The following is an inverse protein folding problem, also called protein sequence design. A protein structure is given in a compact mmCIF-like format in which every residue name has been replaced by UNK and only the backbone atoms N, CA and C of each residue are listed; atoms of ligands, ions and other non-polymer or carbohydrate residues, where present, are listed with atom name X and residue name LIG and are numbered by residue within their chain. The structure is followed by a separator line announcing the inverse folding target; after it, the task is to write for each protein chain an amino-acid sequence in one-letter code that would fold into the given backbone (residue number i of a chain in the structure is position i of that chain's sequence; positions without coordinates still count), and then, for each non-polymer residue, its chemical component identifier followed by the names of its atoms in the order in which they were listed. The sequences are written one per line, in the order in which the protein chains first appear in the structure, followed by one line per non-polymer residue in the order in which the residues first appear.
data_IF_533082577141
#
_entry.id   IF_533082577141
#
_cell.length_a   1.000
_cell.length_b   1.000
_cell.length_c   1.000
_cell.angle_alpha   90.00
_cell.angle_beta   90.00
_cell.angle_gamma   90.00
#
_symmetry.space_group_name_H-M   'P 1'
#
loop_
_entity.id
_entity.type
_entity.pdbx_description
1 polymer ?
#
# COMPACT_ATOMS: atom_id res chain seq x y z
N UNK A 1 -23.83 26.23 -0.10
CA UNK A 1 -23.79 24.65 0.93
C UNK A 1 -22.96 23.52 1.03
N UNK A 2 -22.84 22.92 -0.39
CA UNK A 2 -22.49 21.97 -0.64
C UNK A 2 -21.07 21.87 -1.13
N UNK A 3 -20.16 22.61 -1.57
CA UNK A 3 -19.08 23.41 -1.56
C UNK A 3 -18.59 24.64 -0.57
N UNK A 4 -19.47 24.84 -0.02
CA UNK A 4 -18.59 26.29 0.95
C UNK A 4 -18.15 27.24 0.33
N UNK A 5 -18.83 27.41 -0.77
CA UNK A 5 -18.54 28.89 -1.73
C UNK A 5 -19.08 29.82 -1.61
N UNK A 6 -20.28 29.91 -0.73
CA UNK A 6 -21.58 31.27 -0.68
C UNK A 6 -20.75 32.63 -0.51
N UNK A 7 -19.45 32.71 0.32
CA UNK A 7 -19.31 33.85 0.64
C UNK A 7 -18.56 34.38 -0.30
N UNK A 8 -18.39 33.86 -1.22
CA UNK A 8 -17.80 34.33 -2.49
C UNK A 8 -18.50 34.37 -3.79
N UNK A 9 -19.52 34.28 -3.95
CA UNK A 9 -20.71 34.36 -4.85
C UNK A 9 -20.34 35.60 -5.84
N UNK A 10 -20.16 36.65 -4.93
CA UNK A 10 -19.67 37.91 -6.19
C UNK A 10 -18.30 38.14 -5.99
N UNK A 11 -17.36 37.00 -5.95
CA UNK A 11 -16.23 37.31 -5.08
C UNK A 11 -15.56 37.28 -6.92
N UNK A 12 -14.33 38.34 -7.55
CA UNK A 12 -13.65 37.86 -8.65
C UNK A 12 -12.65 36.85 -8.76
N UNK A 13 -12.59 35.95 -9.61
CA UNK A 13 -11.86 34.59 -9.70
C UNK A 13 -10.21 35.18 -8.66
N UNK A 14 -9.58 36.32 -9.64
CA UNK A 14 -8.19 36.59 -9.04
C UNK A 14 -8.26 37.30 -7.31
N UNK A 15 -9.11 36.90 -6.58
CA UNK A 15 -9.47 37.38 -4.87
C UNK A 15 -9.40 35.49 -4.24
N UNK A 16 -9.47 34.60 -5.29
CA UNK A 16 -9.62 33.35 -4.90
C UNK A 16 -8.62 32.63 -4.39
N UNK A 17 -8.66 31.93 -3.34
CA UNK A 17 -7.46 30.71 -2.82
C UNK A 17 -7.38 29.73 -3.80
N UNK A 18 -6.33 28.91 -4.02
CA UNK A 18 -6.01 27.67 -5.00
C UNK A 18 -7.10 26.83 -4.32
N UNK A 19 -7.44 26.66 -3.34
CA UNK A 19 -8.56 25.85 -2.86
C UNK A 19 -9.69 26.34 -3.35
N UNK A 20 -10.34 27.68 -3.05
CA UNK A 20 -11.33 27.99 -3.90
C UNK A 20 -11.62 28.19 -4.87
N UNK A 21 -10.80 28.46 -5.66
CA UNK A 21 -10.54 28.55 -7.49
C UNK A 21 -10.57 26.79 -7.92
N UNK A 22 -10.41 25.90 -7.41
CA UNK A 22 -10.58 24.31 -7.53
C UNK A 22 -11.98 23.93 -7.09
N UNK A 23 -12.31 24.13 -6.02
CA UNK A 23 -13.58 23.86 -5.94
C UNK A 23 -14.88 24.95 -6.05
N UNK A 24 -14.30 25.88 -6.98
CA UNK A 24 -15.25 26.85 -8.33
C UNK A 24 -15.13 25.74 -9.56
N UNK A 25 -14.18 25.71 -9.81
CA UNK A 25 -13.88 24.48 -11.13
C UNK A 25 -15.27 23.33 -11.34
N UNK A 26 -14.97 22.64 -9.77
CA UNK A 26 -15.57 21.46 -9.26
C UNK A 26 -17.24 22.05 -9.83
N UNK A 27 -17.32 23.07 -9.14
CA UNK A 27 -18.82 23.73 -8.95
C UNK A 27 -19.55 23.71 -10.70
N UNK A 28 -18.38 24.30 -11.48
CA UNK A 28 -19.07 24.55 -12.80
C UNK A 28 -18.74 23.47 -13.93
N UNK A 29 -18.29 22.35 -13.51
CA UNK A 29 -18.66 21.36 -13.18
C UNK A 29 -19.35 19.89 -13.83
N UNK A 30 -20.43 20.40 -12.36
CA UNK A 30 -20.72 19.98 -11.33
C UNK A 30 -22.61 20.26 -11.89
N UNK A 31 -22.18 21.46 -12.46
CA UNK A 31 -23.64 22.66 -13.02
C UNK A 31 -23.99 22.21 -14.45
N UNK A 32 -22.87 21.54 -15.13
CA UNK A 32 -23.33 21.26 -16.54
C UNK A 32 -24.14 19.93 -16.48
N UNK A 33 -23.72 19.09 -15.67
CA UNK A 33 -24.48 17.59 -15.75
C UNK A 33 -24.07 16.74 -16.73
N UNK A 34 -22.44 16.81 -17.04
CA UNK A 34 -22.35 15.77 -18.64
C UNK A 34 -22.57 14.54 -18.10
N UNK A 35 -22.46 13.63 -19.21
CA UNK A 35 -22.70 12.40 -19.18
C UNK A 35 -21.13 11.44 -18.53
N UNK A 36 -19.53 12.16 -18.63
CA UNK A 36 -18.91 12.17 -18.22
C UNK A 36 -18.24 13.01 -17.98
N UNK A 37 -17.72 12.82 -16.42
CA UNK A 37 -17.01 13.75 -15.32
C UNK A 37 -15.21 13.47 -16.10
N UNK A 38 -14.23 14.17 -15.95
CA UNK A 38 -12.93 13.89 -16.44
C UNK A 38 -12.03 14.70 -15.16
N UNK A 39 -11.37 14.16 -14.59
CA UNK A 39 -10.52 14.50 -13.00
C UNK A 39 -9.26 14.53 -13.44
N UNK A 40 -8.52 15.11 -13.66
CA UNK A 40 -6.81 14.86 -13.61
C UNK A 40 -5.96 15.68 -12.23
N UNK A 41 -5.57 14.94 -11.41
CA UNK A 41 -5.27 15.27 -9.94
C UNK A 41 -5.68 16.49 -9.63
N UNK A 42 -7.18 16.56 -9.03
CA UNK A 42 -7.74 17.50 -8.94
C UNK A 42 -7.59 18.21 -7.50
N UNK A 43 -6.81 17.24 -6.73
CA UNK A 43 -6.61 18.03 -5.04
C UNK A 43 -5.26 18.15 -5.33
N UNK A 44 -4.16 17.42 -5.87
CA UNK A 44 -2.64 17.24 -5.07
C UNK A 44 -2.50 18.43 -4.62
N UNK A 45 -2.48 19.67 -4.77
CA UNK A 45 -2.10 20.73 -4.05
C UNK A 45 -2.58 21.55 -3.22
N UNK A 46 -3.95 20.81 -2.85
CA UNK A 46 -4.78 20.75 -1.80
C UNK A 46 -4.43 20.42 0.05
N UNK A 47 -4.12 21.13 0.67
CA UNK A 47 -4.06 20.63 2.04
C UNK A 47 -5.07 19.12 2.50
N UNK A 48 -4.56 18.94 3.65
CA UNK A 48 -5.39 17.05 3.48
C UNK A 48 -6.79 17.50 3.70
N UNK A 49 -7.03 17.88 4.77
CA UNK A 49 -8.74 18.63 5.14
C UNK A 49 -9.72 18.76 3.60
N UNK A 50 -9.01 19.98 3.05
CA UNK A 50 -9.60 20.09 1.87
C UNK A 50 -9.45 19.11 1.15
N UNK A 51 -8.70 18.30 0.98
CA UNK A 51 -8.31 16.94 -0.24
C UNK A 51 -9.59 16.41 -0.23
N UNK A 52 -9.43 15.97 1.10
CA UNK A 52 -10.74 14.74 2.02
C UNK A 52 -11.98 15.62 1.65
N UNK A 53 -12.50 16.78 1.43
CA UNK A 53 -13.47 17.38 1.52
C UNK A 53 -13.92 17.32 -0.20
N UNK A 54 -13.21 17.98 -0.89
CA UNK A 54 -13.18 17.25 -2.65
C UNK A 54 -13.49 16.05 -2.95
N UNK A 55 -13.06 15.30 -2.39
CA UNK A 55 -13.27 13.50 -2.88
C UNK A 55 -14.49 13.19 -2.33
N UNK A 56 -14.95 13.73 -0.76
CA UNK A 56 -16.40 13.19 -0.68
C UNK A 56 -17.40 14.15 -1.36
N UNK A 57 -17.02 15.24 -1.97
CA UNK A 57 -18.40 15.85 -2.71
C UNK A 57 -18.10 15.03 -4.49
N UNK A 58 -16.98 14.46 -4.31
CA UNK A 58 -16.56 13.92 -5.88
C UNK A 58 -17.69 12.25 -6.09
N UNK A 59 -17.97 12.05 -4.42
CA UNK A 59 -18.04 10.40 -3.78
C UNK A 59 -20.03 11.20 -4.00
N UNK A 60 -20.29 11.72 -3.93
CA UNK A 60 -21.69 12.46 -3.72
C UNK A 60 -21.94 12.85 -4.85
N UNK A 61 -21.42 13.29 -6.07
CA UNK A 61 -21.80 13.47 -7.69
C UNK A 61 -21.95 12.49 -8.26
N UNK A 62 -20.94 11.69 -7.88
CA UNK A 62 -21.44 9.79 -8.80
C UNK A 62 -22.97 9.11 -8.44
N UNK A 63 -22.78 9.48 -6.57
CA UNK A 63 -24.20 8.61 -6.14
C UNK A 63 -25.61 9.43 -6.91
N UNK A 64 -25.58 10.92 -7.07
CA UNK A 64 -26.71 11.55 -7.68
C UNK A 64 -26.85 11.66 -9.23
N UNK A 65 -25.89 11.84 -10.07
CA UNK A 65 -25.74 12.09 -11.18
C UNK A 65 -25.53 10.66 -11.69
N UNK A 66 -25.12 9.80 -11.56
CA UNK A 66 -25.37 8.54 -12.38
C UNK A 66 -24.17 8.60 -13.40
N UNK A 67 -23.22 9.66 -13.82
CA UNK A 67 -22.30 9.72 -14.98
C UNK A 67 -21.20 9.30 -14.91
N UNK A 68 -20.84 8.71 -15.63
CA UNK A 68 -19.40 8.36 -15.57
C UNK A 68 -17.95 9.16 -15.18
N UNK A 69 -17.10 8.67 -14.59
CA UNK A 69 -16.03 9.68 -14.04
C UNK A 69 -15.24 8.78 -13.84
N UNK A 70 -14.01 9.25 -14.26
CA UNK A 70 -12.69 9.16 -14.96
C UNK A 70 -11.93 10.18 -14.38
N UNK A 71 -11.28 9.46 -13.00
CA UNK A 71 -10.12 10.14 -12.04
C UNK A 71 -8.99 9.87 -12.02
N UNK A 72 -7.68 10.66 -12.45
CA UNK A 72 -6.62 10.45 -12.70
C UNK A 72 -5.70 10.89 -11.25
N UNK A 73 -4.95 9.96 -10.87
CA UNK A 73 -3.80 10.52 -9.45
C UNK A 73 -3.40 10.09 -9.52
N UNK A 74 -2.11 10.02 -8.40
CA UNK A 74 -0.60 9.42 -8.47
C UNK A 74 -0.77 8.97 -6.89
N UNK A 75 -1.93 8.96 -6.27
CA UNK A 75 -2.18 8.93 -4.93
C UNK A 75 -2.86 7.85 -4.72
N UNK A 76 -2.37 6.65 -4.62
CA UNK A 76 -3.17 5.46 -4.02
C UNK A 76 -4.00 5.33 -3.00
N UNK A 77 -4.12 6.41 -1.88
CA UNK A 77 -5.10 6.56 -1.21
C UNK A 77 -6.35 7.15 -1.53
N UNK A 78 -6.17 7.88 -2.68
CA UNK A 78 -7.52 8.28 -3.31
C UNK A 78 -7.57 7.48 -4.42
N UNK A 79 -7.18 6.58 -4.96
CA UNK A 79 -7.87 5.41 -5.94
C UNK A 79 -8.33 4.32 -4.95
N UNK A 80 -7.88 3.68 -3.87
CA UNK A 80 -8.56 3.05 -2.68
C UNK A 80 -10.16 3.65 -2.38
N UNK A 81 -10.06 5.26 -1.79
CA UNK A 81 -11.13 5.79 -1.56
C UNK A 81 -12.20 5.52 -2.98
N UNK A 82 -11.94 5.68 -3.99
CA UNK A 82 -12.83 6.16 -4.87
C UNK A 82 -13.40 5.49 -6.23
N UNK A 83 -12.36 4.73 -6.18
CA UNK A 83 -11.80 3.79 -6.97
C UNK A 83 -12.87 2.52 -6.94
N UNK A 84 -14.04 2.06 -8.06
CA UNK A 84 -14.98 1.27 -8.49
C UNK A 84 -13.91 0.35 -9.01
N UNK A 85 -13.53 0.43 -10.06
CA UNK A 85 -12.51 0.37 -10.97
C UNK A 85 -11.24 1.06 -11.12
N UNK A 86 -10.04 0.56 -11.06
CA UNK A 86 -8.96 1.42 -10.86
C UNK A 86 -7.85 0.62 -11.80
N UNK A 87 -7.17 1.21 -12.73
CA UNK A 87 -6.05 0.88 -13.71
C UNK A 87 -5.15 1.39 -13.55
N UNK A 88 -3.86 0.69 -12.97
CA UNK A 88 -2.17 1.27 -13.01
C UNK A 88 -1.96 1.31 -13.71
N UNK A 89 -1.30 2.56 -14.14
CA UNK A 89 -0.40 2.63 -15.18
C UNK A 89 1.07 2.74 -15.04
N UNK A 90 1.93 2.23 -15.65
CA UNK A 90 3.52 2.59 -15.21
C UNK A 90 4.46 2.99 -16.55
N UNK A 91 4.46 4.04 -16.97
CA UNK A 91 5.37 4.36 -18.53
C UNK A 91 4.54 3.94 -19.52
N UNK A 92 3.40 4.61 -19.40
CA UNK A 92 2.17 4.13 -20.17
C UNK A 92 1.80 2.82 -20.57
N UNK A 93 2.28 1.82 -19.59
CA UNK A 93 1.82 0.21 -19.62
C UNK A 93 0.88 -0.03 -18.83
N UNK A 94 -0.47 -0.26 -19.13
CA UNK A 94 -1.62 -1.06 -17.76
C UNK A 94 -0.78 -1.94 -17.56
N UNK A 95 -0.20 -2.21 -16.09
CA UNK A 95 0.17 -2.90 -15.25
C UNK A 95 -0.74 -3.91 -14.74
N UNK A 96 -2.32 -3.44 -13.73
CA UNK A 96 -3.16 -4.30 -13.35
C UNK A 96 -4.65 -3.62 -13.81
N UNK A 97 -5.58 -3.70 -13.41
CA UNK A 97 -7.06 -3.36 -13.73
C UNK A 97 -8.00 -4.49 -12.83
N UNK A 98 -8.27 -3.81 -12.09
CA UNK A 98 -9.26 -4.45 -11.40
C UNK A 98 -10.15 -3.25 -9.74
N UNK A 99 -10.95 -3.98 -9.30
CA UNK A 99 -11.33 -3.31 -8.32
C UNK A 99 -10.10 -2.88 -7.06
N UNK A 100 -9.98 -1.78 -6.62
CA UNK A 100 -8.58 -1.31 -5.82
C UNK A 100 -8.01 -1.76 -4.84
N UNK A 101 -9.41 -2.57 -3.75
CA UNK A 101 -9.09 -3.79 -2.94
C UNK A 101 -8.30 -4.64 -3.45
N UNK A 102 -8.61 -5.36 -4.63
CA UNK A 102 -8.25 -6.69 -4.80
C UNK A 102 -6.76 -6.46 -5.57
N UNK A 103 -6.62 -5.16 -6.19
CA UNK A 103 -5.22 -4.67 -6.49
C UNK A 103 -4.28 -4.41 -5.31
N UNK A 104 -4.71 -3.77 -4.14
CA UNK A 104 -4.11 -3.70 -3.30
C UNK A 104 -3.74 -5.50 -2.66
N UNK A 105 -4.81 -5.93 -2.29
CA UNK A 105 -4.56 -7.53 -1.40
C UNK A 105 -3.54 -8.41 -2.69
N UNK A 106 -3.76 -8.12 -3.86
CA UNK A 106 -3.43 -9.04 -5.08
C UNK A 106 -2.39 -8.24 -6.06
N UNK A 107 -1.51 -7.47 -5.93
CA UNK A 107 -0.58 -6.73 -7.28
C UNK A 107 -0.06 -8.01 -7.66
N UNK A 108 -0.32 -7.56 -8.77
CA UNK A 108 0.04 -8.50 -10.14
C UNK A 108 1.58 -8.69 -10.82
N UNK A 109 2.41 -7.49 -9.87
CA UNK A 109 3.47 -7.43 -9.91
C UNK A 109 4.15 -6.88 -8.82
N UNK A 110 5.78 -6.59 -9.11
CA UNK A 110 6.05 -5.68 -8.15
C UNK A 110 6.33 -4.25 -8.53
N UNK A 111 6.08 -3.81 -9.84
CA UNK A 111 5.96 -2.47 -9.86
C UNK A 111 4.27 -1.95 -9.11
N UNK A 112 3.20 -2.57 -9.18
CA UNK A 112 2.09 -2.67 -8.74
C UNK A 112 2.25 -2.84 -7.26
N UNK A 113 2.58 -3.75 -6.71
CA UNK A 113 3.35 -4.22 -5.40
C UNK A 113 4.07 -3.08 -4.68
N UNK A 114 5.24 -2.34 -5.14
CA UNK A 114 5.64 -0.89 -4.88
C UNK A 114 4.54 0.68 -4.52
N UNK A 115 3.96 0.66 -5.48
CA UNK A 115 3.61 2.00 -5.79
C UNK A 115 1.71 1.97 -4.61
N UNK A 116 1.10 0.25 -4.71
CA UNK A 116 -0.21 0.82 -4.58
C UNK A 116 -0.25 0.62 -3.06
N UNK A 117 -0.08 1.57 -2.45
CA UNK A 117 -0.42 1.13 -0.46
C UNK A 117 0.60 2.37 0.18
N UNK A 118 0.22 2.95 1.32
CA UNK A 118 1.57 3.70 2.16
C UNK A 118 1.58 3.39 3.58
N UNK A 119 1.99 2.53 3.66
CA UNK A 119 3.47 2.95 3.20
C UNK A 119 3.31 1.79 2.09
N UNK A 120 4.52 1.90 1.58
CA UNK A 120 4.85 0.64 0.37
C UNK A 120 4.94 -0.44 0.59
N UNK A 121 4.48 -1.89 -0.03
CA UNK A 121 4.57 -3.15 0.36
C UNK A 121 6.15 -3.63 0.41
N UNK A 122 6.96 -3.95 1.47
CA UNK A 122 8.28 -4.73 1.74
C UNK A 122 8.61 -5.57 1.04
N UNK A 123 9.54 -5.73 0.21
CA UNK A 123 10.11 -6.63 -1.14
C UNK A 123 11.49 -6.61 -0.42
N UNK A 124 11.72 -7.96 0.07
CA UNK A 124 12.61 -9.01 0.52
C UNK A 124 13.28 -9.70 -0.88
N UNK A 125 14.48 -9.22 -1.37
CA UNK A 125 15.33 -10.80 -2.21
C UNK A 125 15.48 -11.37 -1.26
N UNK A 126 15.54 -12.79 -2.01
CA UNK A 126 16.13 -14.04 -1.42
C UNK A 126 15.42 -15.33 -2.15
N UNK A 127 15.86 -16.36 -1.42
CA UNK A 127 15.99 -17.74 -2.21
C UNK A 127 15.13 -18.22 -1.86
N UNK A 128 14.56 -19.15 -2.06
CA UNK A 128 13.69 -20.61 -1.95
C UNK A 128 14.60 -21.90 -1.81
N UNK A 129 14.70 -22.17 -0.28
CA UNK A 129 15.49 -23.50 0.04
C UNK A 129 14.23 -24.44 0.45
N UNK A 130 14.62 -26.04 0.06
CA UNK A 130 14.20 -26.71 0.63
C UNK A 130 14.60 -27.40 1.82
N UNK A 131 13.95 -27.38 3.62
CA UNK A 131 14.73 -27.27 4.76
C UNK A 131 13.48 -28.87 5.38
N UNK A 132 13.93 -29.37 5.20
CA UNK A 132 13.55 -31.40 5.61
C UNK A 132 11.83 -31.37 4.84
N UNK A 133 10.53 -31.48 5.39
CA UNK A 133 9.42 -31.29 4.98
C UNK A 133 9.25 -30.18 4.78
N UNK A 134 9.21 -28.49 4.95
CA UNK A 134 9.16 -27.34 4.55
C UNK A 134 9.92 -26.60 3.26
N UNK A 135 9.45 -26.04 2.60
CA UNK A 135 9.90 -24.68 1.77
C UNK A 135 10.17 -23.47 2.50
N UNK A 136 11.57 -22.96 2.69
CA UNK A 136 11.60 -21.68 3.47
C UNK A 136 12.61 -20.83 2.28
N UNK A 137 11.99 -19.65 2.30
CA UNK A 137 12.14 -18.53 1.97
C UNK A 137 13.29 -17.96 2.59
N UNK A 138 14.41 -17.78 2.16
CA UNK A 138 15.63 -17.45 3.11
C UNK A 138 15.94 -16.00 2.46
N UNK A 139 16.23 -14.98 3.36
CA UNK A 139 16.59 -13.72 3.05
C UNK A 139 18.15 -13.76 2.29
N UNK A 140 18.28 -12.64 1.00
CA UNK A 140 19.62 -12.97 0.58
C UNK A 140 20.11 -12.34 1.76
N UNK A 141 22.04 -12.02 0.96
CA UNK A 141 22.94 -12.00 2.20
C UNK A 141 23.05 -12.01 3.74
N UNK A 142 23.19 -11.32 4.71
CA UNK A 142 22.97 -11.71 5.93
C UNK A 142 21.76 -11.18 6.86
N UNK A 143 21.15 -11.05 6.01
CA UNK A 143 19.26 -11.27 6.38
C UNK A 143 18.88 -12.18 7.53
N UNK A 144 17.98 -11.63 8.38
CA UNK A 144 17.16 -12.40 9.17
C UNK A 144 16.13 -13.01 8.95
N UNK A 145 15.36 -12.88 7.96
CA UNK A 145 14.08 -13.36 7.43
C UNK A 145 14.63 -14.44 7.25
N UNK A 146 13.79 -15.52 7.67
CA UNK A 146 13.65 -16.56 7.14
C UNK A 146 12.40 -17.46 7.39
N UNK A 147 11.46 -17.72 5.88
CA UNK A 147 10.27 -17.83 7.03
C UNK A 147 9.72 -19.13 5.85
N UNK A 148 9.12 -20.11 6.30
CA UNK A 148 8.37 -21.44 5.87
C UNK A 148 7.20 -20.52 4.94
N UNK A 149 7.39 -21.36 3.63
CA UNK A 149 5.83 -20.56 2.76
C UNK A 149 4.83 -21.58 3.37
N UNK A 150 3.29 -21.07 2.88
CA UNK A 150 2.72 -22.21 3.36
C UNK A 150 2.41 -22.67 1.60
N UNK A 151 2.86 -23.79 1.87
CA UNK A 151 2.72 -24.69 0.42
C UNK A 151 1.85 -25.05 -0.17
N UNK A 152 0.50 -24.69 0.53
CA UNK A 152 -1.04 -25.02 -0.13
C UNK A 152 -1.38 -23.53 -0.76
N UNK A 153 -0.25 -22.59 -0.78
CA UNK A 153 -0.88 -21.47 -1.25
C UNK A 153 0.40 -20.99 -2.72
N UNK A 154 1.19 -22.08 -2.75
CA UNK A 154 2.02 -21.94 -3.88
C UNK A 154 2.47 -23.55 -4.62
N UNK A 155 1.35 -24.53 -4.67
CA UNK A 155 1.14 -25.23 -5.36
C UNK A 155 2.83 -25.91 -6.34
N UNK A 156 3.43 -24.92 -7.39
CA UNK A 156 4.56 -24.98 -8.08
C UNK A 156 5.23 -23.94 -6.77
N UNK A 157 5.23 -23.59 -6.08
CA UNK A 157 6.92 -23.11 -5.36
C UNK A 157 8.17 -24.31 -5.31
N UNK A 158 8.05 -26.13 -5.48
CA UNK A 158 8.95 -26.66 -5.91
C UNK A 158 10.15 -25.86 -6.98
N UNK A 159 9.47 -25.98 -8.25
CA UNK A 159 9.68 -25.26 -9.30
C UNK A 159 10.97 -23.84 -8.98
N UNK A 160 10.58 -23.70 -7.95
CA UNK A 160 11.27 -22.32 -7.80
C UNK A 160 12.69 -22.50 -6.50
N UNK A 161 12.46 -23.62 -5.75
CA UNK A 161 13.80 -24.30 -4.92
C UNK A 161 15.30 -23.89 -5.59
N UNK A 162 15.85 -23.22 -5.23
CA UNK A 162 17.28 -22.66 -5.11
C UNK A 162 16.77 -21.43 -6.11
N UNK A 163 16.35 -20.90 -6.55
CA UNK A 163 15.77 -19.44 -7.43
C UNK A 163 15.67 -18.46 -6.42
N UNK A 164 16.37 -17.25 -7.31
CA UNK A 164 16.71 -16.35 -6.64
C UNK A 164 15.11 -15.58 -6.95
N UNK A 165 13.94 -15.05 -5.96
CA UNK A 165 12.48 -14.95 -5.69
C UNK A 165 12.70 -13.40 -4.20
N UNK A 166 11.62 -12.97 -4.97
CA UNK A 166 11.57 -11.57 -4.15
C UNK A 166 10.15 -12.29 -3.12
N UNK A 167 10.17 -11.78 -2.21
CA UNK A 167 8.87 -12.02 -0.97
C UNK A 167 8.70 -10.69 -0.54
N UNK A 168 6.80 -10.44 -0.71
CA UNK A 168 6.47 -9.27 -0.74
C UNK A 168 5.43 -9.23 0.71
N UNK A 169 5.13 -8.19 1.10
CA UNK A 169 4.41 -8.36 2.72
C UNK A 169 4.17 -6.95 2.78
N UNK A 170 2.75 -6.68 3.53
CA UNK A 170 2.51 -4.93 3.75
C UNK A 170 2.81 -4.62 5.18
N UNK A 171 3.43 -3.64 5.56
CA UNK A 171 3.84 -2.88 6.73
C UNK A 171 2.91 -3.49 7.76
N UNK A 172 1.49 -3.36 7.61
CA UNK A 172 0.21 -3.93 8.57
C UNK A 172 0.01 -5.10 8.33
N UNK A 173 0.80 -6.02 8.31
CA UNK A 173 0.63 -7.29 8.02
C UNK A 173 2.19 -7.75 8.75
N UNK A 174 2.76 -7.22 9.55
CA UNK A 174 3.54 -7.33 10.11
C UNK A 174 3.58 -6.84 11.50
N UNK A 175 3.70 -7.48 12.72
CA UNK A 175 3.68 -6.65 14.30
C UNK A 175 4.70 -7.40 14.75
N UNK A 176 5.18 -6.61 15.84
CA UNK A 176 6.07 -6.66 17.30
C UNK A 176 6.03 -8.04 17.49
N UNK A 177 6.47 -9.57 17.77
CA UNK A 177 6.12 -10.72 18.48
C UNK A 177 6.39 -10.23 19.88
N UNK A 178 5.31 -10.30 20.82
CA UNK A 178 5.40 -9.69 21.99
C UNK A 178 5.61 -11.06 23.10
N UNK A 179 6.24 -12.59 22.37
CA UNK A 179 6.33 -13.81 22.97
C UNK A 179 8.33 -13.36 23.41
N UNK A 180 8.22 -13.69 24.76
CA UNK A 180 9.70 -13.92 25.46
C UNK A 180 10.74 -14.44 24.04
N UNK A 181 12.13 -14.22 24.43
CA UNK A 181 13.11 -14.44 23.27
C UNK A 181 13.15 -16.08 23.78
N UNK A 182 12.93 -16.51 24.69
CA UNK A 182 13.03 -17.78 25.32
C UNK A 182 12.00 -18.97 24.51
N UNK A 183 10.83 -18.81 24.36
CA UNK A 183 10.04 -19.30 24.37
C UNK A 183 9.70 -19.58 22.17
N UNK A 184 9.43 -20.71 21.50
CA UNK A 184 9.78 -21.33 20.34
C UNK A 184 9.18 -20.32 19.25
N UNK A 185 10.39 -19.80 18.39
CA UNK A 185 9.69 -19.03 17.24
C UNK A 185 8.50 -19.09 16.84
N UNK A 186 7.79 -18.11 16.46
CA UNK A 186 6.61 -18.18 15.68
C UNK A 186 6.94 -18.23 14.70
N UNK A 187 6.26 -19.37 13.87
CA UNK A 187 6.92 -19.88 12.57
C UNK A 187 7.35 -19.02 11.66
N UNK A 188 6.67 -18.11 11.23
CA UNK A 188 6.97 -16.76 10.39
C UNK A 188 7.51 -15.39 11.03
N UNK A 189 8.75 -15.31 11.80
CA UNK A 189 9.49 -14.68 12.57
C UNK A 189 10.75 -14.65 12.08
N UNK A 190 11.12 -13.06 12.17
CA UNK A 190 12.29 -12.77 11.87
C UNK A 190 12.55 -11.25 12.86
N UNK A 191 13.68 -11.46 13.00
CA UNK A 191 14.82 -10.24 14.14
C UNK A 191 15.09 -8.66 13.07
N UNK A 192 14.71 -7.77 13.76
CA UNK A 192 15.17 -6.69 12.54
C UNK A 192 15.90 -5.59 13.48
N UNK A 193 16.44 -4.62 13.64
CA UNK A 193 16.60 -4.00 14.17
C UNK A 193 16.04 -2.30 13.67
N UNK A 194 15.03 -1.91 14.87
CA UNK A 194 14.61 -0.86 15.00
C UNK A 194 15.17 0.37 15.06
N UNK A 195 15.62 1.17 13.73
CA UNK A 195 16.03 2.31 13.41
C UNK A 195 15.57 3.62 13.86
N UNK A 196 13.88 3.49 13.66
CA UNK A 196 13.13 4.61 14.28
C UNK A 196 11.77 4.01 14.09
N UNK A 197 10.83 5.01 14.49
CA UNK A 197 9.30 4.77 15.01
C UNK A 197 8.62 6.31 15.00
N UNK A 198 8.12 5.87 13.48
CA UNK A 198 7.16 7.10 13.51
C UNK A 198 5.89 7.04 14.17
N UNK A 199 5.13 7.79 14.75
CA UNK A 199 3.93 7.83 15.70
C UNK A 199 2.72 8.35 14.49
N UNK A 200 1.71 7.67 14.37
CA UNK A 200 0.78 7.86 13.78
C UNK A 200 -0.43 7.90 14.92
N UNK A 201 -0.47 8.47 15.98
CA UNK A 201 -2.05 8.22 17.07
C UNK A 201 -1.28 7.10 17.63
N UNK A 202 -2.56 6.14 17.43
CA UNK A 202 -2.64 5.16 18.44
C UNK A 202 -1.47 3.96 17.84
N UNK A 203 -0.93 3.85 16.33
CA UNK A 203 -0.51 2.88 15.54
C UNK A 203 1.18 4.02 15.41
N UNK A 204 2.23 3.53 15.05
CA UNK A 204 3.29 3.82 14.42
C UNK A 204 3.88 2.99 13.45
N UNK A 205 4.31 3.70 12.66
CA UNK A 205 5.51 2.84 11.84
C UNK A 205 6.81 2.65 12.12
N UNK A 206 7.14 1.94 12.39
CA UNK A 206 8.51 1.15 12.70
C UNK A 206 9.49 0.96 11.56
N UNK A 207 10.39 1.49 11.45
CA UNK A 207 11.65 1.24 10.25
C UNK A 207 12.74 0.81 10.79
N UNK A 208 12.53 -0.62 9.98
CA UNK A 208 13.32 -1.94 10.39
C UNK A 208 14.71 -2.00 9.86
N UNK A 209 15.68 -2.57 9.94
CA UNK A 209 16.76 -3.18 9.13
C UNK A 209 17.01 -4.50 9.78
N UNK A 210 16.97 -5.59 8.61
CA UNK A 210 17.34 -7.04 9.01
C UNK A 210 18.91 -7.17 8.96
N UNK A 211 19.51 -6.71 8.24
CA UNK A 211 20.87 -6.68 8.06
C UNK A 211 21.52 -6.73 6.05
N UNK A 212 20.10 -6.85 5.62
CA UNK A 212 20.23 -7.12 4.23
C UNK A 212 19.47 -6.04 3.36
N UNK A 213 18.17 -5.75 3.77
CA UNK A 213 17.07 -4.88 3.79
C UNK A 213 16.49 -4.05 4.53
N UNK A 214 15.95 -2.84 4.61
CA UNK A 214 15.13 -1.82 5.07
C UNK A 214 13.96 -2.02 4.67
N UNK A 215 12.67 -2.17 6.51
CA UNK A 215 11.42 -2.68 6.06
C UNK A 215 10.83 -1.26 6.66
N UNK A 216 9.85 -1.77 6.75
CA UNK A 216 8.60 -0.85 7.47
C UNK A 216 7.53 -2.01 8.19
N UNK A 217 7.58 -2.04 9.62
CA UNK A 217 6.01 -2.40 10.06
C UNK A 217 5.12 -1.36 10.77
N UNK A 218 3.83 -1.67 10.11
CA UNK A 218 3.01 -1.17 11.21
C UNK A 218 2.59 -1.39 12.14
N UNK A 219 3.00 -0.91 13.79
CA UNK A 219 2.65 -0.94 14.87
C UNK A 219 1.13 -0.97 15.14
N UNK A 220 0.18 -1.85 15.47
CA UNK A 220 -1.58 -1.33 16.40
C UNK A 220 -1.05 -0.48 17.72
N UNK A 221 0.32 -0.05 18.34
CA UNK A 221 0.60 0.47 19.73
C UNK A 221 2.00 1.22 19.46
N UNK A 222 1.95 2.17 19.88
CA UNK A 222 2.94 2.80 20.05
C UNK A 222 3.27 1.74 21.68
N UNK A 223 5.33 1.72 20.89
CA UNK A 223 6.18 1.08 21.91
C UNK A 223 7.39 1.86 22.12
N UNK A 224 6.85 2.23 23.81
CA UNK A 224 8.18 3.48 24.54
C UNK A 224 9.26 2.64 23.87
N UNK A 225 10.55 3.72 23.40
CA UNK A 225 12.15 2.40 23.41
C UNK A 225 12.32 2.07 22.46
N UNK A 226 10.99 1.53 21.56
CA UNK A 226 11.30 0.61 20.69
C UNK A 226 12.70 0.73 19.46
N UNK A 227 13.16 2.58 19.65
CA UNK A 227 14.53 2.70 18.81
C UNK A 227 15.42 2.64 19.71
N UNK A 228 15.72 1.77 21.07
CA UNK A 228 16.96 2.07 21.67
C UNK A 228 17.92 1.03 21.33
N UNK A 229 17.91 0.65 19.90
CA UNK A 229 18.92 -0.02 19.25
C UNK A 229 18.91 -1.30 19.48
N UNK A 230 17.78 -2.22 20.04
CA UNK A 230 17.72 -3.51 20.21
C UNK A 230 17.09 -3.94 19.05
N UNK A 231 17.38 -5.17 18.81
CA UNK A 231 16.57 -6.39 17.62
C UNK A 231 15.22 -6.89 17.99
N UNK A 232 14.47 -6.19 17.91
CA UNK A 232 13.05 -6.82 18.21
C UNK A 232 12.62 -7.77 17.17
N UNK A 233 12.00 -8.79 18.01
CA UNK A 233 11.23 -10.23 16.83
C UNK A 233 9.76 -8.95 15.84
N UNK A 234 9.62 -9.91 15.29
CA UNK A 234 8.16 -9.24 14.16
C UNK A 234 7.74 -10.26 13.87
N UNK A 235 6.76 -10.72 14.10
CA UNK A 235 5.97 -11.72 12.82
C UNK A 235 5.14 -11.09 11.99
N UNK A 236 4.95 -12.24 10.79
CA UNK A 236 4.68 -11.86 9.58
C UNK A 236 3.59 -12.78 9.40
N UNK A 237 2.13 -12.19 9.07
CA UNK A 237 1.13 -12.73 8.71
C UNK A 237 1.34 -13.67 7.14
N UNK A 238 1.42 -15.37 6.95
CA UNK A 238 2.05 -15.75 5.74
C UNK A 238 1.23 -15.81 4.82
N UNK A 239 -0.70 -15.35 5.33
CA UNK A 239 -1.49 -15.79 4.46
C UNK A 239 -1.56 -14.28 3.55
N UNK A 240 -1.07 -13.34 3.87
CA UNK A 240 -0.92 -12.27 2.87
C UNK A 240 -0.02 -11.44 2.28
N UNK A 241 1.66 -12.77 2.63
CA UNK A 241 2.48 -12.62 1.73
C UNK A 241 2.41 -12.91 -0.02
N UNK A 242 3.47 -12.20 -0.31
CA UNK A 242 3.51 -12.61 -2.08
C UNK A 242 4.71 -13.09 -2.68
N UNK A 243 4.71 -14.05 -3.39
CA UNK A 243 6.23 -13.71 -4.27
C UNK A 243 6.11 -12.94 -5.65
N UNK A 244 7.30 -13.01 -5.70
CA UNK A 244 7.82 -12.33 -7.17
C UNK A 244 9.03 -13.23 -7.99
N UNK A 245 8.83 -13.26 -9.07
CA UNK A 245 9.67 -13.35 -10.12
C UNK A 245 10.26 -12.05 -10.03
N UNK A 246 11.51 -12.35 -9.53
CA UNK A 246 12.53 -10.66 -10.08
C UNK A 246 12.83 -10.59 -11.61
N UNK A 247 13.08 -11.55 -11.97
CA UNK A 247 13.26 -11.19 -13.77
C UNK A 247 12.05 -10.70 -14.41
N UNK A 248 10.81 -11.42 -14.51
CA UNK A 248 9.79 -11.27 -15.21
C UNK A 248 8.85 -10.03 -14.27
N UNK A 249 9.30 -9.83 -13.11
CA UNK A 249 8.25 -9.20 -12.22
C UNK A 249 7.25 -9.44 -11.74
N UNK A 250 6.89 -10.72 -11.92
CA UNK A 250 5.19 -11.23 -12.22
C UNK A 250 5.67 -11.53 -10.84
N UNK A 251 3.73 -11.25 -9.86
CA UNK A 251 3.75 -12.33 -9.20
C UNK A 251 3.27 -13.95 -9.02
N UNK A 252 4.01 -14.28 -8.26
CA UNK A 252 3.85 -16.57 -8.36
C UNK A 252 2.48 -16.62 -7.69
N UNK A 253 1.31 -16.51 -8.61
CA UNK A 253 -0.05 -16.72 -8.25
C UNK A 253 -0.30 -18.38 -7.28
N UNK A 254 -0.94 -17.86 -5.90
CA UNK A 254 -1.24 -18.70 -5.45
C UNK A 254 -2.73 -19.30 -5.91
N UNK A 255 -3.61 -20.39 -5.70
CA UNK A 255 -4.29 -21.04 -6.84
C UNK A 255 -5.36 -20.14 -6.12
N UNK A 256 -6.47 -19.40 -6.59
CA UNK A 256 -8.02 -19.15 -6.25
C UNK A 256 -8.63 -20.22 -5.39
#
# INVERSE_FOLDING_TARGET
AALGLEAQLQANPESLSAEQRCFVGLARAMVRQPKVYLFDEPFADLEPAAARRGRAEIVKLHQRSSATIVYATTDPAEALALGQRTVVLVDGVVQQDGAAQSIYDAPANLAVAKFFGDPPMNLVAGTLKQERSALVFSEAGDGTIAIPLPLDRYPDANNFVGKSLVLGFRPEDTEVDPSPETEKQAEASFRALVERAEPKGPEADLYLQTGAHSLIARSRRWIPGAESGHRLRFAITLEKTHLFDPDTGRRLAPEQ
#
